data_IF_297734126030
#
_entry.id   IF_297734126030
#
_cell.length_a   1.000
_cell.length_b   1.000
_cell.length_c   1.000
_cell.angle_alpha   90.00
_cell.angle_beta   90.00
_cell.angle_gamma   90.00
#
_symmetry.space_group_name_H-M   'P 1'
#
loop_
_entity.id
_entity.type
_entity.pdbx_description
1 polymer ?
#
# COMPACT_ATOMS: atom_id res chain seq x y z
N UNK A 1 14.00 -1.95 -13.92
CA UNK A 1 12.43 -3.35 -14.76
C UNK A 1 11.69 -2.88 -14.70
N UNK A 2 10.69 -3.51 -15.77
CA UNK A 2 9.38 -3.26 -15.60
C UNK A 2 8.96 -5.08 -16.00
N UNK A 3 8.20 -5.05 -15.40
CA UNK A 3 6.96 -6.78 -15.58
C UNK A 3 5.60 -6.59 -15.87
N UNK A 4 5.57 -6.67 -16.94
CA UNK A 4 3.72 -7.20 -16.84
C UNK A 4 2.86 -8.32 -16.42
N UNK A 5 2.18 -7.69 -15.37
CA UNK A 5 1.22 -8.71 -14.82
C UNK A 5 -0.17 -8.33 -14.90
N UNK A 6 -0.99 -8.99 -15.38
CA UNK A 6 -2.67 -9.27 -15.58
C UNK A 6 -3.26 -9.41 -14.15
N UNK A 7 -3.96 -8.20 -13.88
CA UNK A 7 -4.84 -8.52 -12.48
C UNK A 7 -5.73 -9.22 -12.58
N UNK A 8 -6.52 -9.97 -13.69
CA UNK A 8 -7.32 -11.05 -13.82
C UNK A 8 -6.92 -12.02 -13.50
N UNK A 9 -5.66 -12.39 -13.65
CA UNK A 9 -5.13 -13.75 -13.80
C UNK A 9 -3.03 -13.71 -13.65
N UNK A 10 -2.89 -13.56 -12.60
CA UNK A 10 -1.75 -13.02 -11.91
C UNK A 10 -1.01 -14.58 -12.52
N UNK A 11 0.43 -14.03 -13.16
CA UNK A 11 1.09 -15.14 -13.21
C UNK A 11 2.00 -15.46 -12.23
N UNK A 12 1.86 -16.67 -11.62
CA UNK A 12 2.88 -17.10 -10.83
C UNK A 12 4.44 -16.62 -10.62
N UNK A 13 4.85 -17.02 -11.76
CA UNK A 13 6.31 -16.83 -11.93
C UNK A 13 6.65 -15.78 -11.89
N UNK A 14 5.99 -14.52 -12.29
CA UNK A 14 6.25 -13.07 -12.21
C UNK A 14 5.80 -12.70 -10.80
N UNK A 15 4.87 -13.07 -9.66
CA UNK A 15 4.67 -12.76 -8.91
C UNK A 15 5.76 -12.94 -7.92
N UNK A 16 6.29 -14.41 -8.30
CA UNK A 16 7.72 -14.88 -7.41
C UNK A 16 8.94 -14.00 -7.82
N UNK A 17 9.13 -13.71 -8.86
CA UNK A 17 10.06 -12.94 -9.23
C UNK A 17 9.97 -11.23 -8.42
N UNK A 18 8.78 -10.61 -7.99
CA UNK A 18 8.40 -9.54 -7.45
C UNK A 18 9.21 -9.97 -5.86
N UNK A 19 8.36 -11.21 -5.45
CA UNK A 19 8.48 -11.48 -3.87
C UNK A 19 10.32 -11.54 -3.70
N UNK A 20 10.93 -12.13 -4.48
CA UNK A 20 12.41 -12.09 -4.57
C UNK A 20 13.05 -10.73 -4.25
N UNK A 21 12.68 -9.61 -5.22
CA UNK A 21 13.23 -8.46 -5.19
C UNK A 21 12.77 -7.71 -3.67
N UNK A 22 11.49 -8.49 -3.29
CA UNK A 22 11.54 -7.72 -1.90
C UNK A 22 12.44 -8.34 -0.50
N UNK A 23 12.45 -9.37 -0.86
CA UNK A 23 13.18 -10.36 -0.02
C UNK A 23 14.69 -10.01 0.30
N UNK A 24 14.85 -9.32 -1.14
CA UNK A 24 15.88 -8.54 -0.64
C UNK A 24 16.77 -7.40 -1.03
N UNK A 25 15.14 -6.80 0.19
CA UNK A 25 15.87 -5.48 0.63
C UNK A 25 15.09 -4.07 -0.67
N UNK A 26 14.52 -5.15 -1.57
CA UNK A 26 14.04 -4.19 -3.10
C UNK A 26 12.39 -2.98 -2.80
N UNK A 27 12.98 -2.02 -3.82
CA UNK A 27 11.91 -1.05 -3.68
C UNK A 27 10.99 -1.43 -4.67
N UNK A 28 9.53 -1.69 -5.12
CA UNK A 28 9.10 -1.73 -6.32
C UNK A 28 7.57 -0.76 -6.33
N UNK A 29 7.22 -0.42 -7.41
CA UNK A 29 6.22 0.39 -7.60
C UNK A 29 4.99 -0.87 -8.69
N UNK A 30 3.88 -1.21 -7.64
CA UNK A 30 2.84 -1.89 -7.89
C UNK A 30 1.50 -0.77 -8.14
N UNK A 31 0.35 -1.64 -8.96
CA UNK A 31 -0.65 -1.16 -9.37
C UNK A 31 -1.68 -1.65 -7.95
N UNK A 32 -2.77 -0.59 -7.39
CA UNK A 32 -3.72 -0.80 -6.48
C UNK A 32 -4.73 -0.78 -6.98
N UNK A 33 -6.45 -1.18 -6.35
CA UNK A 33 -7.66 -0.93 -6.60
C UNK A 33 -7.98 1.13 -6.93
N UNK A 34 -6.76 1.95 -6.65
CA UNK A 34 -6.54 3.08 -6.63
C UNK A 34 -5.73 3.33 -7.17
N UNK A 35 -4.61 4.03 -7.14
CA UNK A 35 -3.60 4.71 -7.79
C UNK A 35 -2.41 3.54 -8.01
N UNK A 36 -1.00 3.63 -8.55
CA UNK A 36 -0.30 2.91 -8.19
C UNK A 36 0.47 3.64 -6.96
N UNK A 37 1.93 2.74 -6.58
CA UNK A 37 1.75 2.87 -5.15
C UNK A 37 3.39 1.90 -5.24
N UNK A 38 4.50 2.97 -4.70
CA UNK A 38 5.65 2.17 -3.85
C UNK A 38 5.22 1.07 -2.85
N UNK A 39 6.00 -0.16 -2.78
CA UNK A 39 6.03 -0.67 -1.71
C UNK A 39 7.61 -1.65 -1.66
N UNK A 40 7.56 -1.61 -0.31
CA UNK A 40 8.54 -2.77 0.20
C UNK A 40 8.27 -3.47 1.07
N UNK A 41 9.07 -4.52 1.65
CA UNK A 41 8.63 -5.45 2.81
C UNK A 41 8.64 -4.84 4.12
N UNK A 42 7.78 -4.96 4.77
CA UNK A 42 8.10 -4.07 6.14
C UNK A 42 8.79 -4.67 7.24
N UNK A 43 9.74 -5.91 6.79
CA UNK A 43 10.39 -6.39 7.24
C UNK A 43 12.08 -6.10 7.26
N UNK A 44 12.14 -5.37 5.79
CA UNK A 44 13.15 -4.42 5.53
C UNK A 44 13.71 -3.03 6.22
N UNK A 45 14.37 -2.89 7.58
CA UNK A 45 14.84 -1.37 7.31
C UNK A 45 15.09 -0.79 6.22
N UNK A 46 15.91 -0.86 5.51
CA UNK A 46 17.01 -0.91 4.66
C UNK A 46 16.29 -0.55 3.37
N UNK A 47 14.79 -1.57 3.06
CA UNK A 47 14.39 -0.93 1.95
C UNK A 47 13.25 0.22 2.20
N UNK A 48 12.74 0.43 3.59
CA UNK A 48 11.42 0.89 4.32
C UNK A 48 12.40 2.89 3.98
N UNK A 49 13.94 2.97 4.12
CA UNK A 49 14.33 3.88 4.25
C UNK A 49 14.95 4.47 2.44
N UNK A 50 15.03 2.99 2.25
CA UNK A 50 14.91 3.52 0.61
C UNK A 50 13.61 4.17 -0.31
N UNK A 51 12.85 3.75 0.22
CA UNK A 51 11.32 4.11 -0.19
C UNK A 51 10.75 5.61 0.54
N UNK A 52 11.05 5.96 1.83
CA UNK A 52 11.30 7.27 2.40
C UNK A 52 11.84 8.09 1.56
N UNK A 53 13.29 7.80 0.97
CA UNK A 53 14.03 8.93 0.02
C UNK A 53 13.14 8.96 -1.36
N UNK A 54 12.34 8.02 -1.79
CA UNK A 54 11.55 7.81 -3.17
C UNK A 54 10.78 9.22 -3.04
N UNK A 55 10.07 8.70 -2.48
CA UNK A 55 8.61 9.06 -2.12
C UNK A 55 8.26 10.63 -1.39
N UNK A 56 7.12 11.48 -2.14
CA UNK A 56 6.98 12.39 -1.49
C UNK A 56 6.82 13.01 -0.12
N UNK A 57 7.51 14.03 0.36
CA UNK A 57 7.43 14.15 1.41
C UNK A 57 6.39 14.39 2.40
N UNK A 58 5.54 14.74 1.46
CA UNK A 58 4.55 14.84 2.39
C UNK A 58 3.35 13.86 2.15
N UNK A 59 3.60 12.67 1.46
CA UNK A 59 3.30 11.21 1.50
C UNK A 59 3.62 10.20 3.09
N UNK A 60 1.91 10.06 3.35
CA UNK A 60 1.90 9.08 4.77
C UNK A 60 2.25 7.77 3.70
N UNK A 61 3.08 7.25 4.83
CA UNK A 61 2.92 5.46 4.97
C UNK A 61 2.21 5.17 5.08
N UNK A 62 1.62 3.85 4.62
CA UNK A 62 0.60 2.96 5.21
C UNK A 62 1.50 1.57 5.21
N UNK A 63 0.77 0.33 5.49
CA UNK A 63 1.18 -1.22 5.51
C UNK A 63 -0.27 -1.63 4.28
N UNK A 64 -0.13 -2.81 3.86
CA UNK A 64 -0.88 -3.68 2.55
C UNK A 64 -0.87 -4.91 3.79
N UNK A 65 -2.19 -5.10 4.00
CA UNK A 65 -2.44 -6.22 4.52
C UNK A 65 -2.82 -7.31 3.96
N UNK A 66 -2.91 -8.82 3.61
CA UNK A 66 -3.46 -9.76 3.07
C UNK A 66 -4.83 -10.05 3.57
N UNK A 67 -5.25 -9.88 4.74
CA UNK A 67 -6.91 -10.08 5.00
C UNK A 67 -6.98 -9.48 6.45
N UNK A 68 -8.04 -9.31 7.01
CA UNK A 68 -8.08 -8.62 8.34
C UNK A 68 -7.74 -9.07 9.38
N UNK A 69 -7.45 -10.76 9.32
CA UNK A 69 -6.43 -11.22 10.76
C UNK A 69 -5.07 -10.74 10.53
N UNK A 70 -4.37 -10.52 9.61
CA UNK A 70 -3.10 -9.44 9.68
C UNK A 70 -3.34 -8.71 9.82
N UNK A 71 -4.35 -8.04 9.82
CA UNK A 71 -4.39 -5.97 10.00
C UNK A 71 -4.44 -6.72 11.50
N UNK A 72 -4.88 -7.43 12.09
CA UNK A 72 -5.45 -7.51 13.74
C UNK A 72 -3.99 -7.80 14.17
N UNK A 73 -2.57 -8.65 13.37
CA UNK A 73 -1.33 -8.77 14.21
C UNK A 73 -0.75 -7.07 14.41
N UNK A 74 -0.79 -6.42 13.12
CA UNK A 74 -0.34 -4.82 13.12
C UNK A 74 -0.60 -4.06 13.55
N UNK A 75 -2.37 -3.69 13.93
CA UNK A 75 -3.16 -2.76 14.63
C UNK A 75 -3.96 -3.23 15.86
N UNK A 76 -4.31 -2.64 17.09
CA UNK A 76 -5.38 -2.81 17.99
C UNK A 76 -6.54 -2.36 17.34
N UNK A 77 -7.42 -3.90 16.58
CA UNK A 77 -8.82 -3.34 16.40
C UNK A 77 -9.93 -3.65 17.12
N UNK A 78 -10.53 -2.55 17.99
CA UNK A 78 -11.55 -3.36 18.47
C UNK A 78 -12.89 -3.56 17.93
N UNK A 79 -13.92 -4.00 18.48
CA UNK A 79 -15.39 -4.82 18.18
C UNK A 79 -15.85 -3.76 17.20
N UNK A 80 -16.44 -3.10 17.75
CA UNK A 80 -16.81 -1.67 16.60
C UNK A 80 -15.96 -1.36 15.27
N UNK A 81 -14.98 -1.18 15.25
CA UNK A 81 -13.79 -0.47 14.44
C UNK A 81 -13.57 -2.18 13.88
N UNK A 82 -13.26 -3.40 14.13
CA UNK A 82 -13.46 -4.13 13.36
C UNK A 82 -14.65 -4.66 12.36
N UNK A 83 -16.06 -4.08 12.64
CA UNK A 83 -17.34 -4.49 11.79
C UNK A 83 -17.39 -3.59 11.14
N UNK A 84 -16.50 -1.84 11.21
CA UNK A 84 -16.46 -0.96 9.94
C UNK A 84 -15.17 -1.79 8.65
N UNK A 85 -13.94 -2.40 9.22
CA UNK A 85 -13.13 -2.71 8.49
C UNK A 85 -13.77 -3.82 7.31
N UNK A 86 -14.73 -4.77 8.17
CA UNK A 86 -14.96 -6.04 7.35
C UNK A 86 -16.31 -5.48 6.18
N UNK A 87 -16.98 -3.97 6.31
CA UNK A 87 -17.85 -3.57 5.62
C UNK A 87 -17.03 -3.47 4.42
N UNK A 88 -15.92 -2.86 4.80
CA UNK A 88 -15.36 -1.76 3.89
C UNK A 88 -13.82 -2.41 2.91
N UNK A 89 -13.65 -3.40 3.26
CA UNK A 89 -12.34 -4.06 3.02
C UNK A 89 -12.65 -5.61 2.50
N UNK A 90 -11.85 -5.83 1.48
CA UNK A 90 -10.82 -5.55 0.34
C UNK A 90 -11.74 -4.01 -0.08
N UNK A 91 -10.89 -3.00 -0.49
CA UNK A 91 -11.61 -1.55 -0.50
C UNK A 91 -10.36 -0.51 -0.88
N UNK A 92 -11.31 0.46 -1.58
CA UNK A 92 -10.57 1.59 -1.29
C UNK A 92 -10.55 2.51 -0.52
N UNK A 93 -9.97 1.65 0.69
CA UNK A 93 -9.76 2.37 1.88
C UNK A 93 -8.50 2.36 2.49
N UNK A 94 -7.90 3.49 3.29
CA UNK A 94 -6.38 3.33 4.22
C UNK A 94 -7.43 3.49 5.55
N UNK A 95 -7.24 2.79 6.78
CA UNK A 95 -7.55 3.13 8.06
C UNK A 95 -6.34 3.38 8.66
N UNK A 96 -6.79 4.03 9.73
CA UNK A 96 -5.56 5.07 10.65
C UNK A 96 -5.70 4.27 11.50
N UNK A 97 -5.07 3.18 12.54
CA UNK A 97 -5.50 2.82 13.56
C UNK A 97 -4.23 2.45 14.84
N UNK A 98 -4.39 2.78 16.24
CA UNK A 98 -3.23 2.39 16.79
C UNK A 98 -2.36 0.96 16.25
N UNK A 99 -1.25 1.37 16.17
CA UNK A 99 -0.26 0.21 16.01
C UNK A 99 -0.18 -0.52 17.39
N UNK A 100 -0.14 -1.77 17.14
CA UNK A 100 1.01 -3.29 17.88
C UNK A 100 1.61 -3.02 17.76
N UNK A 101 2.57 -3.76 19.14
CA UNK A 101 4.23 -3.76 18.76
C UNK A 101 4.82 -4.85 18.17
N UNK A 102 3.69 -5.30 17.28
CA UNK A 102 4.83 -5.72 16.26
C UNK A 102 5.00 -4.45 14.73
N UNK A 103 4.87 -3.59 14.51
CA UNK A 103 5.01 -2.90 13.50
C UNK A 103 6.36 -2.38 14.09
N UNK A 104 7.52 -2.35 13.45
CA UNK A 104 9.30 -1.64 13.27
C UNK A 104 9.08 -0.72 13.82
N UNK A 105 9.62 -0.01 14.76
CA UNK A 105 10.16 1.30 15.05
C UNK A 105 10.43 2.36 13.96
N UNK A 106 11.36 1.32 13.08
CA UNK A 106 11.98 2.26 12.18
C UNK A 106 10.76 2.67 11.01
N UNK A 107 9.18 1.99 11.25
CA UNK A 107 8.44 2.69 10.51
C UNK A 107 8.06 3.22 11.09
N UNK A 108 7.27 3.28 11.61
CA UNK A 108 6.78 4.22 13.00
C UNK A 108 7.17 5.66 13.37
N UNK A 109 8.52 5.90 13.60
CA UNK A 109 9.21 7.04 14.17
C UNK A 109 8.65 7.91 14.85
N UNK A 110 8.29 7.02 15.78
CA UNK A 110 8.00 7.69 17.38
C UNK A 110 5.99 7.69 17.11
N UNK A 111 5.17 7.66 15.94
CA UNK A 111 4.18 8.07 15.21
C UNK A 111 3.58 6.40 16.36
N UNK A 112 2.66 6.71 16.80
CA UNK A 112 0.98 5.51 17.53
C UNK A 112 0.34 4.79 16.76
N UNK A 113 0.32 5.58 15.21
CA UNK A 113 -0.47 4.81 14.54
C UNK A 113 0.05 4.34 13.15
N UNK A 114 -0.66 3.93 12.70
CA UNK A 114 -0.48 3.10 11.31
C UNK A 114 -1.67 2.85 10.31
N UNK A 115 -1.57 3.05 9.24
CA UNK A 115 -2.21 3.28 8.24
C UNK A 115 -1.98 1.84 7.75
N UNK A 116 -3.38 1.32 7.61
CA UNK A 116 -3.51 -0.29 6.86
C UNK A 116 -4.52 -0.53 5.25
N UNK A 117 -4.04 -0.91 4.72
CA UNK A 117 -4.88 -1.34 3.20
C UNK A 117 -5.05 -2.86 3.58
N UNK A 118 -6.21 -3.09 2.69
CA UNK A 118 -6.45 -4.60 1.50
C UNK A 118 -6.99 -4.03 0.78
N UNK A 119 -6.18 -3.52 -0.69
CA UNK A 119 -6.53 -3.26 -2.05
C UNK A 119 -7.41 -4.22 -2.62
N UNK A 120 -8.57 -4.13 -3.31
CA UNK A 120 -9.07 -5.18 -3.94
C UNK A 120 -8.72 -5.17 -5.42
N UNK A 121 -6.90 -5.37 -5.23
CA UNK A 121 -6.51 -6.02 -6.53
C UNK A 121 -5.94 -6.93 -6.39
N UNK A 122 -6.03 -8.28 -6.79
CA UNK A 122 -5.10 -9.75 -6.77
C UNK A 122 -3.64 -9.52 -6.84
N UNK A 123 -3.23 -8.37 -7.54
CA UNK A 123 -1.02 -8.30 -7.75
C UNK A 123 -1.20 -8.43 -5.96
N UNK A 124 -1.63 -7.19 -5.81
CA UNK A 124 -1.03 -6.85 -4.47
C UNK A 124 -1.09 -7.83 -3.12
N UNK A 125 -2.46 -8.27 -3.01
CA UNK A 125 -2.56 -9.42 -2.50
C UNK A 125 -1.89 -11.02 -2.76
N UNK A 126 -1.63 -11.46 -4.04
CA UNK A 126 -0.97 -12.65 -3.81
C UNK A 126 0.47 -11.96 -3.62
N UNK A 127 0.66 -11.10 -3.75
CA UNK A 127 2.52 -10.72 -3.45
C UNK A 127 2.36 -10.38 -2.06
N UNK A 128 1.35 -10.13 -1.62
CA UNK A 128 1.53 -9.93 0.66
C UNK A 128 1.37 -11.12 0.83
N UNK A 129 0.65 -12.09 0.36
CA UNK A 129 0.45 -13.15 0.67
C UNK A 129 1.97 -14.40 0.60
N UNK A 130 3.09 -13.90 -0.72
CA UNK A 130 3.68 -14.78 -1.06
C UNK A 130 5.08 -14.83 -0.10
N UNK A 131 5.02 -12.95 0.12
CA UNK A 131 6.22 -12.27 1.07
C UNK A 131 5.66 -13.03 2.28
N UNK A 132 4.67 -12.90 2.73
CA UNK A 132 4.66 -13.29 4.24
C UNK A 132 4.42 -12.82 5.69
N UNK A 133 5.11 -11.40 5.24
CA UNK A 133 4.39 -10.34 5.38
C UNK A 133 4.11 -8.58 4.90
N UNK A 134 3.45 -7.67 5.90
CA UNK A 134 3.36 -6.84 5.28
C UNK A 134 3.78 -6.38 3.83
N UNK A 135 3.36 -5.01 3.00
CA UNK A 135 4.57 -4.26 2.27
C UNK A 135 3.99 -2.58 2.97
N UNK A 136 4.93 -1.90 3.57
CA UNK A 136 5.30 -0.72 3.71
C UNK A 136 5.28 -0.06 2.12
N UNK A 137 4.28 1.13 1.75
CA UNK A 137 3.56 1.55 0.95
C UNK A 137 3.27 3.07 1.12
N UNK A 138 3.62 3.58 0.27
CA UNK A 138 3.15 5.18 -0.29
C UNK A 138 2.66 5.00 -1.74
N UNK A 139 1.56 6.03 -2.22
CA UNK A 139 1.37 6.33 -3.61
C UNK A 139 2.37 7.18 -4.21
N UNK A 140 2.30 7.11 -5.80
CA UNK A 140 2.70 7.34 -6.62
C UNK A 140 2.74 8.77 -7.01
N UNK A 141 2.95 10.01 -6.65
CA UNK A 141 2.43 11.00 -7.36
C UNK A 141 2.99 11.91 -8.34
N UNK A 142 2.29 12.68 -8.84
CA UNK A 142 2.73 13.29 -10.22
C UNK A 142 3.10 15.04 -9.95
N UNK A 143 3.62 15.56 -10.61
CA UNK A 143 4.23 17.07 -10.33
C UNK A 143 3.64 17.82 -11.49
N UNK A 144 2.23 17.15 -11.55
CA UNK A 144 1.49 17.53 -13.04
C UNK A 144 -0.07 18.73 -11.21
N UNK A 145 0.16 19.65 -12.23
CA UNK A 145 -1.06 20.46 -11.85
C UNK A 145 -2.38 19.69 -11.47
N UNK A 146 -2.54 19.08 -12.55
CA UNK A 146 -4.24 18.84 -13.08
C UNK A 146 -4.00 17.42 -12.71
N UNK A 147 -2.96 16.62 -12.65
CA UNK A 147 -2.98 15.36 -12.71
C UNK A 147 -2.34 14.74 -11.44
N UNK A 148 -2.90 14.51 -10.49
CA UNK A 148 -2.32 14.34 -8.96
C UNK A 148 -1.50 13.14 -8.84
N UNK A 149 -2.17 12.13 -9.63
CA UNK A 149 -1.40 10.84 -10.02
C UNK A 149 -1.00 10.20 -11.44
N UNK A 150 0.05 9.84 -11.60
CA UNK A 150 0.76 8.82 -12.82
C UNK A 150 -0.44 7.65 -12.78
N UNK A 151 -1.07 7.44 -13.35
CA UNK A 151 -2.33 6.17 -14.41
C UNK A 151 -1.26 5.03 -15.13
N UNK A 152 -0.01 5.85 -15.67
CA UNK A 152 0.56 5.45 -17.22
C UNK A 152 1.85 4.35 -16.72
N UNK A 153 1.75 2.95 -16.08
CA UNK A 153 2.83 2.63 -15.59
C UNK A 153 4.08 2.40 -16.93
N UNK A 154 4.23 3.00 -17.78
CA UNK A 154 5.70 3.21 -18.84
C UNK A 154 6.23 4.10 -18.36
N UNK A 155 5.27 5.19 -18.18
CA UNK A 155 5.53 6.92 -18.05
C UNK A 155 6.43 6.30 -16.21
N UNK A 156 5.33 5.88 -15.28
CA UNK A 156 5.98 5.85 -13.93
C UNK A 156 7.50 4.98 -14.39
N UNK A 157 7.94 3.93 -15.12
CA UNK A 157 8.85 3.38 -15.11
C UNK A 157 10.03 4.14 -16.04
N UNK A 158 9.30 5.49 -16.48
CA UNK A 158 10.61 6.50 -17.54
C UNK A 158 11.37 7.30 -16.47
N UNK A 159 9.83 7.85 -15.17
CA UNK A 159 10.71 8.48 -14.18
C UNK A 159 10.80 8.02 -12.86
N UNK A 160 10.72 6.88 -12.64
CA UNK A 160 11.13 5.94 -11.30
C UNK A 160 12.00 4.83 -11.62
N UNK A 161 11.95 4.15 -12.46
CA UNK A 161 12.92 3.30 -12.38
C UNK A 161 13.97 3.29 -12.76
N UNK A 162 14.82 4.26 -12.28
CA UNK A 162 16.48 4.15 -11.68
C UNK A 162 16.38 3.85 -10.59
N UNK A 163 15.27 4.79 -10.01
CA UNK A 163 15.26 4.26 -8.47
C UNK A 163 14.63 3.31 -7.81
N UNK A 164 13.85 2.53 -8.49
CA UNK A 164 13.37 1.07 -7.75
C UNK A 164 13.86 0.46 -8.43
N UNK A 165 13.78 -1.18 -7.40
CA UNK A 165 14.62 -2.48 -8.49
C UNK A 165 13.38 -3.11 -9.29
N UNK A 166 11.70 -2.53 -9.32
CA UNK A 166 10.82 -3.19 -10.05
C UNK A 166 9.80 -2.42 -10.31
N UNK A 167 9.55 -2.06 -11.63
CA UNK A 167 7.93 -1.93 -11.55
C UNK A 167 7.03 -2.75 -12.08
N UNK A 168 6.04 -2.91 -11.77
CA UNK A 168 5.00 -3.93 -12.26
C UNK A 168 3.69 -3.30 -13.19
N UNK A 169 4.03 -3.30 -14.58
CA UNK A 169 2.82 -2.70 -15.40
C UNK A 169 1.55 -4.03 -15.56
N UNK A 170 0.84 -2.93 -14.63
CA UNK A 170 -0.58 -3.82 -14.27
C UNK A 170 -1.88 -3.13 -15.83
N UNK A 171 -1.58 -2.54 -15.72
CA UNK A 171 -2.00 -1.72 -17.10
C UNK A 171 -2.43 -0.47 -16.29
N UNK A 172 -3.09 0.81 -16.73
CA UNK A 172 -3.43 1.96 -16.32
C UNK A 172 -4.19 2.14 -15.03
N UNK A 173 -3.50 2.88 -14.19
CA UNK A 173 -4.19 3.19 -12.95
C UNK A 173 -5.55 4.27 -12.94
N UNK A 174 -5.81 3.97 -11.66
CA UNK A 174 -6.66 5.34 -11.33
C UNK A 174 -6.05 6.47 -10.91
N UNK A 175 -6.64 7.76 -10.89
CA UNK A 175 -6.05 8.74 -10.53
C UNK A 175 -6.92 9.83 -8.88
N UNK A 176 -7.75 8.72 -8.52
CA UNK A 176 -8.22 8.89 -7.16
C UNK A 176 -7.73 8.19 -6.40
N UNK A 177 -7.22 8.74 -4.90
CA UNK A 177 -6.41 8.06 -3.80
C UNK A 177 -7.78 7.41 -2.94
N UNK A 178 -7.23 6.56 -1.87
CA UNK A 178 -8.16 5.78 -1.07
C UNK A 178 -8.62 7.20 -0.02
N UNK A 179 -9.95 6.31 0.18
CA UNK A 179 -10.81 7.77 1.35
C UNK A 179 -9.56 7.40 2.89
N UNK A 180 -9.36 8.12 3.54
CA UNK A 180 -8.81 7.95 4.57
C UNK A 180 -9.46 7.95 5.84
N UNK A 181 -9.67 6.98 6.47
CA UNK A 181 -10.73 6.80 8.24
C UNK A 181 -10.08 6.77 9.00
N UNK A 182 -9.99 7.44 10.03
CA UNK A 182 -9.35 7.60 11.24
C UNK A 182 -10.18 7.01 11.90
N UNK A 183 -9.80 6.13 12.73
CA UNK A 183 -10.25 5.40 14.26
C UNK A 183 -9.68 4.50 15.43
N UNK A 184 -8.73 5.49 15.57
CA UNK A 184 -8.15 5.86 17.18
C UNK A 184 -9.04 6.23 18.14
N UNK A 185 -10.12 7.08 17.63
CA UNK A 185 -10.99 8.07 18.62
C UNK A 185 -12.20 7.47 18.98
N UNK A 186 -12.81 7.71 18.86
CA UNK A 186 -14.16 6.95 19.80
C UNK A 186 -15.43 6.61 18.29
N UNK A 187 -15.66 7.29 17.43
CA UNK A 187 -16.25 7.07 16.53
C UNK A 187 -15.24 7.34 14.96
N UNK A 188 -15.62 6.08 13.89
CA UNK A 188 -14.72 6.45 13.07
C UNK A 188 -14.67 8.11 12.01
N UNK A 189 -13.90 8.63 11.77
CA UNK A 189 -13.84 9.95 11.21
C UNK A 189 -13.04 9.92 9.34
N UNK A 190 -14.13 10.06 8.64
CA UNK A 190 -12.60 10.96 7.29
C UNK A 190 -11.81 11.61 7.52
N UNK A 191 -10.63 11.37 7.44
CA UNK A 191 -9.87 12.83 7.65
C UNK A 191 -9.61 12.98 5.76
N UNK A 192 -9.90 12.43 4.87
CA UNK A 192 -9.81 12.35 3.37
C UNK A 192 -10.65 11.94 2.73
N UNK A 193 -11.71 12.04 1.63
CA UNK A 193 -12.56 11.70 1.13
C UNK A 193 -11.77 11.25 -0.37
N UNK A 194 -11.34 10.07 -0.99
CA UNK A 194 -11.12 9.66 -1.99
C UNK A 194 -11.89 8.56 -2.68
N UNK A 195 -11.48 7.34 -3.25
CA UNK A 195 -12.84 6.88 -4.49
C UNK A 195 -13.69 6.03 -3.62
N UNK A 196 -13.27 5.40 -2.23
CA UNK A 196 -14.23 4.79 -1.56
C UNK A 196 -15.40 5.46 -0.42
N UNK A 197 -16.67 5.11 -0.61
CA UNK A 197 -18.04 5.65 -0.32
C UNK A 197 -17.95 4.66 1.17
N UNK A 198 -17.52 5.27 2.19
CA UNK A 198 -17.89 4.67 3.74
C UNK A 198 -19.02 4.16 4.15
N UNK A 199 -19.37 2.85 4.43
CA UNK A 199 -20.31 2.26 4.64
C UNK A 199 -19.51 1.72 6.63
N UNK A 200 -20.45 2.29 7.64
CA UNK A 200 -20.65 2.16 8.78
C UNK A 200 -21.75 1.11 9.52
#
# INVERSE_FOLDING_TARGET
MIVKIYPQNPNRKAIDQVVAVLENDGVIVYPTDTVYAFGCSLKSPKAIEKLKAIRDKDGELSIVCADLSHISDYAKVETPVFKVLKRNLPGPFTFILKASGRVPEKYLEKRKNVGVRIPENPIPQQIVEYLGNPLVTASVRDEDDVIEYTTDPELIHEKYGALVDLVIDGGYGNNEASTVVYCTGDEPEIVRQGLGELVL
#
